data_IF_811896943999
#
_entry.id   IF_811896943999
#
_cell.length_a   1.000
_cell.length_b   1.000
_cell.length_c   1.000
_cell.angle_alpha   90.00
_cell.angle_beta   90.00
_cell.angle_gamma   90.00
#
_symmetry.space_group_name_H-M   'P 1'
#
loop_
_entity.id
_entity.type
_entity.pdbx_description
1 polymer ?
#
# COMPACT_ATOMS: atom_id res chain seq x y z
N UNK A 1 -8.12 3.00 57.13
CA UNK A 1 -8.81 2.14 56.99
C UNK A 1 -9.47 3.15 55.62
N UNK A 2 -9.35 2.71 54.65
CA UNK A 2 -9.75 3.21 53.26
C UNK A 2 -10.31 2.00 52.55
N UNK A 3 -11.55 1.90 52.37
CA UNK A 3 -11.92 0.44 51.34
C UNK A 3 -11.98 1.02 50.65
N UNK A 4 -11.52 0.41 49.44
CA UNK A 4 -11.13 0.12 47.94
C UNK A 4 -12.77 -0.81 47.54
N UNK A 5 -13.67 0.38 46.89
CA UNK A 5 -14.96 -0.71 46.54
C UNK A 5 -14.12 -1.15 44.94
N UNK A 6 -13.92 -1.91 44.66
CA UNK A 6 -13.42 -2.17 43.24
C UNK A 6 -14.93 -2.75 42.40
N UNK A 7 -15.15 -2.17 41.61
CA UNK A 7 -16.52 -2.47 40.35
C UNK A 7 -16.32 -3.58 40.25
N UNK A 8 -16.84 -5.00 40.33
CA UNK A 8 -17.11 -6.30 39.75
C UNK A 8 -17.13 -6.29 38.23
N UNK A 9 -16.83 -7.45 37.58
CA UNK A 9 -17.41 -7.31 36.01
C UNK A 9 -18.60 -7.85 35.92
N UNK A 10 -19.59 -7.70 36.94
CA UNK A 10 -20.63 -7.85 36.72
C UNK A 10 -21.55 -6.62 36.50
N UNK A 11 -21.13 -5.77 37.05
CA UNK A 11 -21.50 -4.51 37.01
C UNK A 11 -20.92 -3.34 36.08
N UNK A 12 -20.00 -3.88 35.24
CA UNK A 12 -19.66 -3.18 34.14
C UNK A 12 -20.45 -3.70 32.85
N UNK A 13 -20.87 -5.35 33.01
CA UNK A 13 -21.96 -5.58 31.88
C UNK A 13 -23.11 -5.57 31.80
N UNK A 14 -23.25 -4.55 32.79
CA UNK A 14 -25.05 -4.48 33.30
C UNK A 14 -25.34 -2.46 32.63
N UNK A 15 -24.14 -2.11 32.76
CA UNK A 15 -23.76 -0.18 32.12
C UNK A 15 -24.37 -0.69 30.19
N UNK A 16 -24.06 -1.55 29.97
CA UNK A 16 -23.90 -2.00 27.94
C UNK A 16 -25.75 -2.10 27.99
N UNK A 17 -26.63 -1.95 28.64
CA UNK A 17 -27.89 -1.66 28.18
C UNK A 17 -28.34 -0.64 27.84
N UNK A 18 -28.81 -0.75 26.68
CA UNK A 18 -29.97 0.13 26.13
C UNK A 18 -29.25 1.58 24.63
N UNK A 19 -28.45 1.17 24.31
CA UNK A 19 -28.79 2.01 22.61
C UNK A 19 -29.72 0.82 22.41
N UNK A 20 -30.77 1.62 22.27
CA UNK A 20 -31.43 1.41 21.44
C UNK A 20 -30.95 2.10 20.07
N UNK A 21 -30.35 0.98 18.97
CA UNK A 21 -29.93 1.27 17.57
C UNK A 21 -31.17 1.11 16.76
N UNK A 22 -31.86 2.56 16.85
CA UNK A 22 -32.69 2.72 15.69
C UNK A 22 -32.19 2.11 14.67
N UNK A 23 -33.10 0.77 14.85
CA UNK A 23 -33.50 -0.46 12.96
C UNK A 23 -33.66 0.50 12.24
N UNK A 24 -32.83 1.50 11.15
CA UNK A 24 -33.12 1.71 9.94
C UNK A 24 -32.96 0.06 9.45
N UNK A 25 -33.82 -0.33 8.63
CA UNK A 25 -33.63 -1.59 8.20
C UNK A 25 -32.51 -1.24 7.06
N UNK A 26 -31.39 -1.91 7.41
CA UNK A 26 -29.91 -2.12 6.41
C UNK A 26 -30.48 -2.59 5.40
N UNK A 27 -31.40 -2.11 4.26
CA UNK A 27 -31.55 -2.06 2.97
C UNK A 27 -30.38 -2.94 2.36
N UNK A 28 -30.92 -4.34 2.55
CA UNK A 28 -29.87 -5.11 1.77
C UNK A 28 -29.28 -4.51 0.22
N UNK A 29 -28.54 -3.56 -0.07
CA UNK A 29 -28.13 -3.19 -1.06
C UNK A 29 -28.70 -4.32 -1.95
N UNK A 30 -29.90 -4.33 -2.95
CA UNK A 30 -29.94 -5.46 -3.90
C UNK A 30 -28.52 -5.49 -4.68
N UNK A 31 -27.92 -6.53 -4.64
CA UNK A 31 -26.79 -6.55 -5.75
C UNK A 31 -27.68 -6.36 -7.24
N UNK A 32 -26.89 -5.01 -7.68
CA UNK A 32 -27.93 -5.04 -9.10
C UNK A 32 -27.45 -5.60 -10.04
N UNK A 33 -28.34 -6.43 -9.79
CA UNK A 33 -28.35 -7.71 -10.97
C UNK A 33 -27.71 -7.30 -12.60
N UNK A 34 -28.11 -6.37 -13.10
CA UNK A 34 -27.77 -5.45 -14.03
C UNK A 34 -26.21 -4.92 -14.11
N UNK A 35 -25.61 -5.44 -13.26
CA UNK A 35 -23.76 -5.28 -13.36
C UNK A 35 -23.06 -5.67 -14.48
N UNK A 36 -22.92 -5.16 -14.76
CA UNK A 36 -21.82 -5.63 -15.93
C UNK A 36 -21.21 -7.11 -15.74
N UNK A 37 -20.95 -8.00 -16.24
CA UNK A 37 -20.32 -8.91 -15.76
C UNK A 37 -18.67 -8.68 -16.72
N UNK A 38 -17.88 -8.70 -15.52
CA UNK A 38 -16.38 -8.28 -15.68
C UNK A 38 -15.89 -9.73 -16.27
N UNK A 39 -15.98 -10.20 -17.36
CA UNK A 39 -15.60 -10.69 -18.19
C UNK A 39 -13.45 -11.01 -18.11
N UNK A 40 -12.74 -11.57 -17.00
CA UNK A 40 -11.43 -11.57 -16.85
C UNK A 40 -11.28 -13.14 -17.51
N UNK A 41 -11.52 -13.31 -18.83
CA UNK A 41 -11.57 -15.25 -18.96
C UNK A 41 -10.40 -15.22 -19.08
N UNK A 42 -9.25 -14.36 -19.99
CA UNK A 42 -8.32 -14.24 -20.45
C UNK A 42 -7.30 -13.89 -19.82
N UNK A 43 -6.28 -14.64 -19.92
CA UNK A 43 -4.94 -13.97 -19.52
C UNK A 43 -4.28 -12.71 -19.61
N UNK A 44 -4.92 -12.66 -20.59
CA UNK A 44 -4.54 -10.98 -21.20
C UNK A 44 -5.63 -9.82 -20.99
N UNK A 45 -7.00 -10.14 -20.64
CA UNK A 45 -7.92 -9.18 -20.41
C UNK A 45 -7.37 -9.01 -18.49
N UNK A 46 -7.19 -9.84 -17.87
CA UNK A 46 -6.07 -9.72 -16.57
C UNK A 46 -4.93 -8.95 -16.63
N UNK A 47 -3.88 -8.93 -17.36
CA UNK A 47 -3.15 -8.29 -17.37
C UNK A 47 -3.45 -6.70 -17.89
N UNK A 48 -4.25 -6.95 -19.10
CA UNK A 48 -4.48 -5.25 -19.15
C UNK A 48 -5.26 -4.29 -18.04
N UNK A 49 -6.26 -5.32 -17.39
CA UNK A 49 -7.14 -5.06 -16.17
C UNK A 49 -5.76 -4.39 -15.33
N UNK A 50 -5.11 -4.93 -14.62
CA UNK A 50 -3.94 -4.98 -13.80
C UNK A 50 -3.37 -3.68 -14.00
N UNK A 51 -2.51 -3.65 -15.52
CA UNK A 51 -2.12 -2.53 -15.82
C UNK A 51 -2.90 -1.20 -15.60
N UNK A 52 -3.83 -1.39 -16.08
CA UNK A 52 -4.82 0.03 -16.58
C UNK A 52 -4.73 0.36 -14.81
N UNK A 53 -5.03 -0.90 -14.20
CA UNK A 53 -5.35 -0.40 -12.41
C UNK A 53 -4.11 0.18 -11.90
N UNK A 54 -3.01 -0.42 -11.62
CA UNK A 54 -2.08 -0.23 -11.35
C UNK A 54 -0.95 0.99 -11.97
N UNK A 55 -0.63 1.16 -13.01
CA UNK A 55 -0.34 2.63 -14.03
C UNK A 55 -1.10 2.65 -15.23
N UNK A 56 -0.46 2.71 -16.36
CA UNK A 56 -1.16 2.85 -17.26
C UNK A 56 -0.66 2.40 -18.97
N UNK A 57 -1.58 2.23 -19.92
CA UNK A 57 -1.40 1.43 -20.98
C UNK A 57 -0.76 2.28 -22.27
N UNK A 58 0.06 3.62 -21.75
CA UNK A 58 0.23 4.46 -21.96
C UNK A 58 1.58 4.70 -21.44
N UNK A 59 2.77 5.01 -22.22
CA UNK A 59 3.99 5.23 -21.51
C UNK A 59 4.31 6.84 -21.21
N UNK A 60 3.46 6.73 -20.25
CA UNK A 60 2.92 7.92 -18.66
C UNK A 60 3.92 8.05 -17.96
N UNK A 61 4.10 8.93 -16.88
CA UNK A 61 4.82 8.58 -15.34
C UNK A 61 3.22 9.22 -14.92
N UNK A 62 3.03 7.77 -14.01
CA UNK A 62 1.86 7.50 -13.04
C UNK A 62 2.15 7.47 -11.73
N UNK A 63 1.92 9.46 -11.28
CA UNK A 63 2.16 8.84 -9.22
C UNK A 63 1.27 8.63 -8.72
N UNK A 64 1.63 8.04 -7.41
CA UNK A 64 0.89 7.72 -6.42
C UNK A 64 1.09 8.33 -4.95
N UNK A 65 0.12 9.12 -4.56
CA UNK A 65 0.39 9.81 -3.42
C UNK A 65 -0.10 8.58 -2.22
N UNK A 66 0.72 8.33 -1.13
CA UNK A 66 -0.19 7.71 0.30
C UNK A 66 0.41 8.15 1.59
N UNK A 67 -0.55 7.86 2.56
CA UNK A 67 -0.37 7.97 4.01
C UNK A 67 -0.64 6.92 4.43
N UNK A 68 0.14 7.04 6.00
CA UNK A 68 0.06 5.46 6.45
C UNK A 68 0.69 5.90 8.24
N UNK A 69 0.25 4.92 8.87
CA UNK A 69 0.93 4.81 9.99
C UNK A 69 1.69 3.30 10.08
N UNK A 70 2.85 2.86 11.13
CA UNK A 70 3.99 2.22 11.19
C UNK A 70 3.63 1.60 12.70
N UNK A 71 2.74 0.70 13.28
CA UNK A 71 3.51 -0.22 14.85
C UNK A 71 4.82 -1.04 14.59
N UNK A 72 5.25 -0.91 15.60
CA UNK A 72 5.99 -2.12 16.43
C UNK A 72 5.30 -2.78 16.70
N UNK A 73 5.35 -4.28 16.53
CA UNK A 73 4.68 -5.43 16.98
C UNK A 73 6.21 -6.47 17.76
N UNK A 74 6.42 -6.49 19.04
CA UNK A 74 7.07 -7.55 19.25
C UNK A 74 5.97 -8.63 20.13
N UNK A 75 6.70 -9.97 19.81
CA UNK A 75 5.64 -10.90 20.30
C UNK A 75 5.27 -10.93 21.92
N UNK A 76 4.47 -11.23 21.78
CA UNK A 76 3.64 -11.48 23.16
C UNK A 76 3.07 -9.80 23.48
N UNK A 77 3.31 -8.87 22.99
CA UNK A 77 2.96 -7.33 23.39
C UNK A 77 1.73 -6.84 22.35
N UNK A 78 1.00 -6.29 22.91
CA UNK A 78 0.27 -5.55 22.12
C UNK A 78 1.09 -4.30 21.09
N UNK A 79 0.63 -4.31 19.50
CA UNK A 79 1.15 -3.44 18.52
C UNK A 79 1.24 -1.59 19.13
N UNK A 80 2.58 -0.90 19.19
CA UNK A 80 3.21 -0.22 19.62
C UNK A 80 2.86 1.03 18.34
N UNK A 81 1.96 2.20 18.00
CA UNK A 81 2.44 3.41 17.02
C UNK A 81 3.78 3.73 17.35
N UNK A 82 4.77 3.78 16.45
CA UNK A 82 5.45 4.34 16.18
C UNK A 82 5.98 5.65 15.05
N UNK A 83 5.31 5.95 14.31
CA UNK A 83 5.44 6.79 13.26
C UNK A 83 3.70 6.79 12.71
N UNK A 84 3.37 7.99 12.17
CA UNK A 84 2.81 8.34 10.36
C UNK A 84 3.76 8.69 9.66
N UNK A 85 3.49 8.42 8.80
CA UNK A 85 4.00 8.57 6.95
C UNK A 85 3.41 9.23 5.88
N UNK A 86 4.11 9.99 4.84
CA UNK A 86 3.57 10.30 3.79
C UNK A 86 4.89 9.97 2.51
N UNK A 87 4.18 8.86 1.21
CA UNK A 87 4.90 8.66 0.42
C UNK A 87 4.64 9.14 -0.99
N UNK A 88 5.18 8.60 -1.75
CA UNK A 88 5.23 8.99 -3.36
C UNK A 88 5.44 7.53 -4.08
N UNK A 89 4.63 6.75 -4.72
CA UNK A 89 5.31 5.80 -5.19
C UNK A 89 5.21 6.23 -6.87
N UNK A 90 6.24 6.26 -8.00
CA UNK A 90 6.18 6.98 -8.90
C UNK A 90 6.42 5.88 -10.07
N UNK A 91 5.55 5.34 -11.01
CA UNK A 91 5.53 4.03 -11.87
C UNK A 91 5.63 5.20 -13.02
N UNK A 92 6.01 4.04 -14.37
CA UNK A 92 6.43 4.05 -15.91
C UNK A 92 6.05 2.94 -16.35
N UNK A 93 5.22 2.38 -17.19
CA UNK A 93 4.89 1.07 -18.01
C UNK A 93 5.85 1.34 -19.10
N UNK A 94 6.58 0.86 -19.45
CA UNK A 94 7.75 0.10 -20.42
C UNK A 94 6.91 -0.79 -21.48
N UNK A 95 6.51 -0.67 -22.24
CA UNK A 95 5.90 -1.65 -23.97
C UNK A 95 7.39 -2.49 -24.20
N UNK A 96 7.19 -3.80 -23.90
CA UNK A 96 8.68 -4.57 -24.45
C UNK A 96 8.06 -5.34 -25.44
N UNK A 97 6.82 -5.94 -26.01
CA UNK A 97 6.15 -6.25 -26.66
C UNK A 97 4.80 -6.29 -26.51
N UNK A 98 3.97 -7.13 -27.76
CA UNK A 98 2.79 -7.59 -27.63
C UNK A 98 2.19 -8.23 -26.34
N UNK A 99 1.30 -7.59 -25.60
CA UNK A 99 1.44 -8.05 -23.95
C UNK A 99 2.14 -8.48 -23.70
N UNK A 100 3.25 -7.65 -23.16
CA UNK A 100 4.44 -7.40 -22.83
C UNK A 100 4.71 -6.17 -21.68
N UNK A 101 5.32 -6.19 -20.44
CA UNK A 101 5.38 -4.89 -19.41
C UNK A 101 6.00 -4.80 -19.05
N UNK A 102 7.22 -3.71 -19.02
CA UNK A 102 8.48 -3.64 -17.40
C UNK A 102 7.22 -2.64 -16.81
N UNK A 103 7.26 -2.69 -15.28
CA UNK A 103 6.57 -1.60 -14.67
C UNK A 103 8.52 -1.59 -14.08
N UNK A 104 8.61 -0.16 -14.47
CA UNK A 104 9.56 0.43 -13.74
C UNK A 104 9.03 1.27 -12.78
N UNK A 105 9.90 1.80 -11.19
CA UNK A 105 9.47 2.45 -10.63
C UNK A 105 9.73 3.12 -9.08
N UNK A 106 9.90 4.00 -8.26
CA UNK A 106 10.79 3.96 -6.97
C UNK A 106 9.26 4.71 -6.22
N UNK A 107 9.80 4.87 -4.96
CA UNK A 107 8.92 5.05 -3.77
C UNK A 107 9.75 5.61 -3.03
N UNK A 108 9.34 7.19 -2.54
CA UNK A 108 9.75 7.89 -1.44
C UNK A 108 8.93 8.61 -0.10
N UNK A 109 9.18 7.60 0.76
CA UNK A 109 8.67 8.02 1.83
C UNK A 109 9.37 9.18 2.94
N UNK A 110 8.66 9.54 3.54
CA UNK A 110 8.70 10.47 4.75
C UNK A 110 8.13 9.81 5.82
N UNK A 111 9.51 9.58 7.31
CA UNK A 111 8.14 9.80 8.55
C UNK A 111 7.55 11.02 9.49
N UNK A 112 6.74 10.52 10.01
CA UNK A 112 6.29 11.56 10.94
C UNK A 112 6.23 11.34 12.34
N UNK A 113 6.32 12.08 13.18
CA UNK A 113 6.01 11.42 14.34
C UNK A 113 4.11 11.27 14.27
N UNK A 114 4.16 10.29 15.36
CA UNK A 114 2.91 9.27 15.29
C UNK A 114 1.55 10.40 15.85
N UNK A 115 2.22 11.34 16.94
CA UNK A 115 0.83 11.71 17.65
C UNK A 115 1.23 13.10 17.08
N UNK A 116 1.81 14.04 16.78
CA UNK A 116 1.98 15.33 16.00
C UNK A 116 1.80 15.47 14.76
N UNK A 117 2.23 13.90 14.31
CA UNK A 117 2.14 14.52 12.55
C UNK A 117 3.11 15.38 11.83
N UNK A 118 4.37 16.00 12.72
CA UNK A 118 5.34 16.50 12.10
C UNK A 118 6.53 15.38 11.83
N UNK A 119 7.34 15.97 10.73
CA UNK A 119 8.25 15.57 10.20
C UNK A 119 9.36 15.31 10.73
N UNK A 120 9.69 13.96 11.13
CA UNK A 120 11.08 13.21 11.72
C UNK A 120 12.50 13.40 11.39
N UNK A 121 13.59 14.02 11.70
CA UNK A 121 14.63 13.82 11.64
C UNK A 121 15.48 13.09 12.24
N UNK A 122 14.86 12.76 13.79
CA UNK A 122 15.64 11.94 14.99
C UNK A 122 14.34 11.47 15.19
N UNK A 123 14.65 10.68 16.06
CA UNK A 123 13.33 9.43 16.67
C UNK A 123 14.26 9.11 18.01
N UNK A 124 13.71 8.95 19.16
CA UNK A 124 13.89 8.20 20.57
C UNK A 124 13.47 7.22 19.98
N UNK A 125 14.18 6.11 19.78
CA UNK A 125 13.86 4.75 19.78
C UNK A 125 13.13 4.10 21.39
N UNK A 126 11.49 4.19 21.35
CA UNK A 126 11.56 3.16 22.90
C UNK A 126 11.48 2.32 23.12
N UNK A 127 12.01 0.88 22.52
CA UNK A 127 12.75 0.22 22.82
C UNK A 127 13.81 -0.21 23.01
N UNK A 128 15.06 0.53 22.97
CA UNK A 128 16.48 0.99 23.48
C UNK A 128 16.60 2.58 23.71
N UNK A 129 15.93 3.11 23.94
CA UNK A 129 15.76 4.54 24.32
C UNK A 129 16.84 5.55 23.83
N UNK A 130 17.79 4.84 22.75
CA UNK A 130 18.38 5.48 21.84
C UNK A 130 18.10 6.68 20.77
N UNK A 131 18.59 8.04 20.89
CA UNK A 131 18.22 8.85 19.39
C UNK A 131 18.65 8.51 18.61
N UNK A 132 18.03 9.02 17.70
CA UNK A 132 18.78 7.78 15.72
C UNK A 132 18.05 8.58 15.16
N UNK A 133 19.16 9.19 14.00
CA UNK A 133 17.97 9.95 12.49
C UNK A 133 17.59 9.11 11.99
N UNK A 134 16.63 9.59 11.42
CA UNK A 134 15.54 9.32 10.36
C UNK A 134 15.94 9.45 8.83
N UNK A 135 16.15 8.43 8.46
CA UNK A 135 16.61 8.16 7.00
C UNK A 135 14.99 8.67 5.75
N UNK A 136 14.89 8.92 5.23
CA UNK A 136 13.62 8.84 3.99
C UNK A 136 14.20 7.44 3.56
N UNK A 137 12.66 6.48 3.30
CA UNK A 137 12.89 5.66 3.04
C UNK A 137 12.52 6.07 1.43
N UNK A 138 13.72 5.53 1.02
CA UNK A 138 13.88 5.53 -1.03
C UNK A 138 14.08 4.48 -1.38
N UNK A 139 13.43 3.40 -2.48
CA UNK A 139 13.79 2.43 -2.45
C UNK A 139 13.08 2.57 -4.25
N UNK A 140 13.99 1.79 -5.05
CA UNK A 140 13.31 1.30 -6.37
C UNK A 140 14.30 2.29 -7.64
N UNK A 141 13.87 2.25 -8.63
CA UNK A 141 14.44 2.91 -9.48
C UNK A 141 15.22 2.62 -10.22
N UNK A 142 15.31 2.67 -11.86
CA UNK A 142 15.85 2.73 -13.36
C UNK A 142 15.26 1.36 -13.74
N UNK A 143 15.76 1.44 -15.31
CA UNK A 143 15.31 0.08 -16.41
C UNK A 143 15.91 -0.85 -15.39
N UNK A 144 15.19 -2.37 -15.60
CA UNK A 144 15.68 -3.63 -15.02
C UNK A 144 15.65 -3.96 -13.79
N UNK A 145 15.16 -2.64 -12.63
CA UNK A 145 14.72 -2.49 -11.67
C UNK A 145 13.29 -3.03 -11.34
N UNK A 146 12.54 -2.78 -11.80
CA UNK A 146 11.20 -3.28 -12.03
C UNK A 146 10.61 -4.50 -11.73
N UNK A 147 9.40 -4.95 -12.87
CA UNK A 147 8.66 -5.95 -12.50
C UNK A 147 7.90 -5.90 -14.08
N UNK A 148 8.36 -7.33 -14.49
CA UNK A 148 7.83 -8.03 -15.92
C UNK A 148 6.49 -8.18 -15.60
N UNK A 149 5.53 -7.60 -16.39
CA UNK A 149 4.24 -8.40 -16.67
C UNK A 149 3.98 -8.57 -17.31
N UNK A 150 3.48 -10.02 -18.16
CA UNK A 150 2.92 -10.60 -18.83
C UNK A 150 1.74 -11.08 -18.92
N UNK A 151 1.09 -12.11 -20.27
CA UNK A 151 0.21 -13.00 -19.72
C UNK A 151 0.83 -13.91 -19.40
N UNK A 152 1.41 -14.63 -18.32
CA UNK A 152 2.10 -15.89 -17.74
C UNK A 152 2.04 -15.50 -16.48
N UNK A 153 2.41 -14.11 -16.24
CA UNK A 153 2.60 -13.83 -14.72
C UNK A 153 3.71 -12.61 -14.31
N UNK A 154 3.59 -12.16 -13.25
CA UNK A 154 4.54 -11.29 -12.86
C UNK A 154 6.22 -11.58 -12.36
N UNK A 155 7.16 -11.04 -12.96
CA UNK A 155 8.33 -11.27 -12.61
C UNK A 155 9.51 -10.25 -12.04
N UNK A 156 9.56 -10.00 -10.85
CA UNK A 156 10.89 -9.04 -11.11
C UNK A 156 11.73 -9.03 -11.94
N UNK A 157 12.56 -8.06 -12.36
CA UNK A 157 13.33 -7.95 -13.44
C UNK A 157 14.79 -8.39 -13.18
N UNK A 158 15.23 -8.15 -11.18
CA UNK A 158 16.04 -8.28 -10.63
C UNK A 158 16.72 -9.55 -10.43
N UNK A 159 15.76 -10.13 -9.97
CA UNK A 159 15.75 -11.61 -9.53
C UNK A 159 15.07 -12.43 -10.50
N UNK A 160 15.14 -12.41 -11.49
CA UNK A 160 14.78 -13.65 -12.45
C UNK A 160 15.25 -14.96 -12.00
N UNK A 161 16.11 -14.95 -11.40
CA UNK A 161 16.57 -16.75 -10.90
C UNK A 161 16.31 -16.97 -9.81
N UNK A 162 15.90 -16.17 -9.00
CA UNK A 162 15.67 -16.25 -7.49
C UNK A 162 13.78 -16.58 -7.30
N UNK A 163 13.21 -15.38 -8.31
CA UNK A 163 11.93 -15.64 -7.73
C UNK A 163 11.08 -15.84 -9.19
N UNK A 164 10.66 -17.17 -9.56
CA UNK A 164 9.97 -17.42 -10.70
C UNK A 164 8.93 -16.85 -10.91
N UNK A 165 8.63 -16.96 -11.80
CA UNK A 165 7.46 -16.25 -12.50
C UNK A 165 6.13 -17.16 -11.96
N UNK A 166 4.96 -16.24 -11.33
CA UNK A 166 4.24 -16.56 -10.78
C UNK A 166 3.08 -15.93 -11.60
N UNK A 167 1.69 -16.61 -11.62
CA UNK A 167 0.65 -15.99 -12.09
C UNK A 167 -0.27 -14.66 -11.12
N UNK A 168 -0.49 -13.55 -11.86
CA UNK A 168 -1.18 -12.76 -10.93
C UNK A 168 -1.86 -13.47 -9.83
N UNK A 169 -1.53 -13.66 -8.46
CA UNK A 169 -2.33 -14.42 -7.65
C UNK A 169 -3.06 -13.02 -7.14
N UNK A 170 -4.20 -12.46 -7.64
CA UNK A 170 -5.50 -11.22 -7.17
C UNK A 170 -6.60 -12.17 -6.97
N UNK A 171 -7.50 -11.64 -6.40
CA UNK A 171 -9.28 -11.18 -6.15
C UNK A 171 -9.79 -10.12 -6.62
N UNK A 172 -10.87 -10.65 -7.70
CA UNK A 172 -11.17 -9.06 -8.04
C UNK A 172 -12.69 -9.46 -7.25
N UNK A 173 -13.47 -8.50 -6.67
CA UNK A 173 -14.60 -8.04 -6.46
C UNK A 173 -15.06 -7.47 -7.20
N UNK A 174 -16.32 -7.44 -7.42
CA UNK A 174 -17.25 -6.20 -7.69
C UNK A 174 -18.49 -6.07 -6.51
N UNK A 175 -19.04 -4.55 -6.85
CA UNK A 175 -20.26 -4.21 -5.80
C UNK A 175 -20.21 -2.74 -6.00
N UNK A 176 -21.56 -2.29 -5.60
CA UNK A 176 -21.64 -0.91 -5.41
C UNK A 176 -21.23 -0.19 -6.41
N UNK A 177 -20.92 -0.37 -7.71
CA UNK A 177 -20.93 0.54 -9.12
C UNK A 177 -18.62 0.14 -9.07
N UNK A 178 -17.72 -0.47 -7.85
CA UNK A 178 -16.57 -0.43 -7.88
C UNK A 178 -16.34 -1.82 -8.09
N UNK A 179 -15.04 -2.06 -8.64
CA UNK A 179 -14.29 -3.29 -8.69
C UNK A 179 -13.08 -2.89 -7.11
N UNK A 180 -12.74 -4.22 -6.70
CA UNK A 180 -11.63 -4.32 -6.02
C UNK A 180 -10.64 -5.21 -6.24
N UNK A 181 -9.30 -5.26 -6.40
CA UNK A 181 -8.28 -5.86 -6.84
C UNK A 181 -7.47 -6.24 -5.54
N UNK A 182 -7.50 -7.28 -4.80
CA UNK A 182 -6.67 -7.42 -3.64
C UNK A 182 -5.70 -8.54 -4.30
N UNK A 183 -4.38 -8.48 -4.19
CA UNK A 183 -3.21 -9.47 -4.16
C UNK A 183 -2.03 -9.68 -3.36
N UNK A 184 -1.64 -10.49 -2.59
CA UNK A 184 -1.13 -10.61 -1.81
C UNK A 184 0.39 -10.94 -2.33
N UNK A 185 1.46 -10.63 -1.77
CA UNK A 185 2.78 -10.79 -2.18
C UNK A 185 3.79 -11.38 -0.89
N UNK A 186 3.84 -12.55 -0.87
CA UNK A 186 4.80 -13.47 -0.39
C UNK A 186 6.45 -12.96 -0.36
N UNK A 187 7.53 -13.17 0.58
CA UNK A 187 8.52 -12.64 -0.10
C UNK A 187 9.45 -13.84 0.84
N UNK A 188 10.60 -14.14 0.09
CA UNK A 188 11.47 -15.11 0.54
C UNK A 188 12.25 -14.77 1.84
N UNK A 189 12.30 -16.11 2.63
CA UNK A 189 13.30 -16.01 4.17
C UNK A 189 14.35 -15.11 3.58
N UNK A 190 14.85 -13.88 4.17
CA UNK A 190 16.50 -13.73 3.92
C UNK A 190 16.62 -12.63 3.24
N UNK A 191 15.39 -12.04 2.18
CA UNK A 191 15.40 -10.97 2.00
C UNK A 191 15.35 -9.62 2.89
N UNK A 192 16.01 -8.62 2.76
CA UNK A 192 15.69 -6.78 3.14
C UNK A 192 14.35 -6.90 2.61
N UNK A 193 13.13 -7.70 2.26
CA UNK A 193 12.28 -7.24 1.72
C UNK A 193 10.72 -7.07 2.93
N UNK A 194 9.64 -6.83 2.42
CA UNK A 194 8.54 -6.93 3.29
C UNK A 194 8.38 -8.57 3.50
N UNK A 195 8.18 -9.35 4.46
CA UNK A 195 7.72 -10.75 4.46
C UNK A 195 6.57 -10.97 3.94
N UNK A 196 5.28 -10.05 4.21
CA UNK A 196 4.33 -9.96 3.39
C UNK A 196 3.29 -8.96 3.35
N UNK A 197 2.84 -8.61 2.04
CA UNK A 197 2.17 -7.29 1.69
C UNK A 197 1.01 -7.64 1.04
N UNK A 198 -0.40 -7.25 1.73
CA UNK A 198 -1.41 -7.62 1.11
C UNK A 198 -1.93 -5.88 0.82
N UNK A 199 -2.66 -5.64 -0.19
CA UNK A 199 -2.74 -4.29 -0.94
C UNK A 199 -4.24 -4.82 -1.98
N UNK A 200 -5.31 -3.74 -1.58
CA UNK A 200 -6.26 -3.63 -2.05
C UNK A 200 -6.58 -2.00 -3.09
N UNK A 201 -6.78 -3.03 -4.58
CA UNK A 201 -6.56 -1.57 -4.83
C UNK A 201 -8.24 -1.46 -5.13
N UNK A 202 -9.01 -0.20 -5.69
CA UNK A 202 -10.27 0.05 -6.09
C UNK A 202 -10.56 0.98 -7.03
N UNK A 203 -11.59 1.28 -8.19
CA UNK A 203 -11.86 2.00 -9.29
C UNK A 203 -13.22 1.80 -9.68
N UNK A 204 -13.89 3.06 -10.32
CA UNK A 204 -14.86 2.54 -10.31
C UNK A 204 -15.42 1.49 -11.44
N UNK A 205 -16.10 1.10 -11.36
CA UNK A 205 -16.84 -0.57 -12.81
C UNK A 205 -16.89 0.47 -14.21
N UNK A 206 -18.26 1.15 -14.24
CA UNK A 206 -18.03 2.40 -15.04
C UNK A 206 -16.30 2.55 -16.01
N UNK A 207 -15.39 3.60 -15.27
CA UNK A 207 -14.26 3.33 -15.91
C UNK A 207 -13.49 2.16 -16.07
N UNK A 208 -13.71 0.73 -15.55
CA UNK A 208 -13.07 -0.17 -15.38
C UNK A 208 -13.78 -1.45 -16.37
N UNK A 209 -14.82 -0.99 -16.82
CA UNK A 209 -15.68 -1.25 -18.15
C UNK A 209 -15.14 -0.80 -19.82
N UNK A 210 -14.98 0.67 -19.26
CA UNK A 210 -15.00 1.50 -20.55
C UNK A 210 -13.50 1.09 -21.31
N UNK A 211 -13.00 0.45 -22.56
CA UNK A 211 -11.95 -0.36 -23.02
C UNK A 211 -11.11 1.23 -23.32
N UNK A 212 -11.94 2.27 -23.69
CA UNK A 212 -11.20 3.65 -24.55
C UNK A 212 -10.30 4.03 -22.79
N UNK A 213 -10.53 3.87 -21.90
CA UNK A 213 -9.70 4.15 -20.76
C UNK A 213 -8.28 3.44 -20.40
N UNK A 214 -7.41 3.84 -20.95
CA UNK A 214 -6.01 3.32 -20.80
C UNK A 214 -5.45 3.32 -19.33
N UNK A 215 -5.80 4.50 -18.64
CA UNK A 215 -5.39 4.16 -17.25
C UNK A 215 -6.90 4.89 -16.16
N UNK A 216 -7.08 4.27 -15.04
CA UNK A 216 -8.01 4.03 -14.23
C UNK A 216 -7.67 5.21 -12.86
N UNK A 217 -8.69 6.08 -12.35
CA UNK A 217 -8.33 6.73 -11.60
C UNK A 217 -8.98 5.57 -10.20
N UNK A 218 -7.80 4.80 -9.31
CA UNK A 218 -7.47 4.01 -8.35
C UNK A 218 -6.94 4.44 -7.25
N UNK A 219 -7.94 3.59 -5.94
CA UNK A 219 -7.54 4.34 -4.65
C UNK A 219 -6.70 2.72 -4.28
N UNK A 220 -5.87 2.89 -3.23
CA UNK A 220 -5.39 1.45 -2.48
C UNK A 220 -5.42 1.38 -0.96
N UNK A 221 -5.69 0.41 -0.31
CA UNK A 221 -5.24 0.11 0.59
C UNK A 221 -4.27 -0.38 1.36
N UNK A 222 -3.33 -0.38 2.01
CA UNK A 222 -1.76 -1.85 1.93
C UNK A 222 -1.66 -2.08 3.53
N UNK A 223 -1.49 -3.04 3.70
CA UNK A 223 -0.99 -3.74 4.62
C UNK A 223 0.22 -4.40 4.48
N UNK A 224 1.49 -4.03 5.50
CA UNK A 224 2.88 -4.31 5.20
C UNK A 224 3.51 -4.96 6.26
N UNK A 225 3.84 -6.16 6.64
CA UNK A 225 4.26 -6.50 7.35
C UNK A 225 5.95 -7.16 6.68
N UNK A 226 7.15 -6.28 8.15
CA UNK A 226 8.60 -6.09 7.58
C UNK A 226 9.33 -6.82 8.34
N UNK A 227 10.22 -6.51 8.74
CA UNK A 227 11.63 -6.61 9.57
C UNK A 227 11.83 -5.24 10.45
N UNK A 228 12.68 -5.02 11.39
CA UNK A 228 13.01 -3.64 11.94
C UNK A 228 13.74 -3.33 10.58
N UNK A 229 14.04 -2.20 10.41
CA UNK A 229 14.36 -1.53 9.97
C UNK A 229 15.95 -1.41 10.42
N UNK A 230 16.74 -1.46 9.55
CA UNK A 230 18.56 -1.73 10.04
C UNK A 230 19.04 -0.25 11.30
N UNK A 231 18.49 0.93 10.02
CA UNK A 231 18.21 2.07 11.25
C UNK A 231 18.03 2.08 12.71
N UNK A 232 16.94 1.51 13.02
CA UNK A 232 16.34 1.29 13.73
C UNK A 232 17.12 0.78 15.24
N UNK A 233 18.23 0.42 14.81
CA UNK A 233 19.16 -0.45 16.24
C UNK A 233 18.85 -1.20 16.87
N UNK A 234 17.47 -2.34 16.34
CA UNK A 234 16.95 -3.68 17.38
C UNK A 234 17.81 -4.70 17.71
N UNK A 235 19.05 -4.74 16.97
CA UNK A 235 19.89 -6.13 17.27
C UNK A 235 18.95 -6.86 16.83
N UNK A 236 19.11 -8.33 18.05
CA UNK A 236 18.15 -9.43 17.53
C UNK A 236 16.65 -9.76 18.13
N UNK A 237 16.53 -8.02 18.56
CA UNK A 237 14.97 -8.07 19.60
C UNK A 237 13.81 -8.29 18.24
N UNK A 238 12.97 -9.72 18.95
CA UNK A 238 12.02 -10.35 18.42
C UNK A 238 10.62 -9.27 17.80
N UNK A 239 10.05 -9.90 16.66
CA UNK A 239 9.22 -8.94 16.73
C UNK A 239 9.58 -8.12 15.10
N UNK A 240 7.94 -7.60 15.06
CA UNK A 240 8.37 -6.80 13.41
C UNK A 240 7.50 -5.43 13.42
N UNK A 241 7.78 -4.56 11.80
CA UNK A 241 6.82 -3.61 11.65
C UNK A 241 5.76 -3.76 11.07
N UNK A 242 4.32 -3.27 11.26
CA UNK A 242 3.36 -3.68 10.65
C UNK A 242 3.31 -1.74 9.73
N UNK A 243 3.16 -1.73 8.53
CA UNK A 243 2.60 -0.56 7.85
C UNK A 243 1.40 -0.66 7.41
N UNK A 244 0.74 0.13 7.27
CA UNK A 244 -1.18 0.36 7.25
C UNK A 244 -0.69 1.94 6.41
N UNK A 245 -0.98 1.57 4.89
CA UNK A 245 -1.37 2.47 3.99
C UNK A 245 -2.70 2.48 3.33
N UNK A 246 -3.09 3.91 2.86
CA UNK A 246 -4.20 4.20 2.17
C UNK A 246 -3.52 5.20 0.78
N UNK A 247 -4.01 5.10 -0.17
CA UNK A 247 -3.75 6.39 -0.88
C UNK A 247 -4.46 5.81 -2.44
N UNK A 248 -4.32 7.04 -3.59
CA UNK A 248 -4.38 7.22 -5.06
C UNK A 248 -3.61 7.45 -5.74
N UNK A 249 -4.05 6.98 -6.92
CA UNK A 249 -3.22 7.55 -8.04
C UNK A 249 -3.99 9.13 -8.25
N UNK A 250 -2.65 9.48 -8.84
CA UNK A 250 -2.52 11.19 -9.01
C UNK A 250 -2.69 11.36 -10.43
N UNK A 251 -3.12 12.36 -11.08
CA UNK A 251 -3.35 12.72 -12.48
C UNK A 251 -1.72 13.45 -12.71
N UNK A 252 -1.07 13.96 -12.15
CA UNK A 252 0.11 14.36 -11.96
C UNK A 252 0.67 15.00 -11.07
N UNK A 253 2.29 14.98 -11.01
CA UNK A 253 3.16 15.11 -9.44
C UNK A 253 2.43 16.45 -8.73
N UNK A 254 1.74 17.61 -10.00
CA UNK A 254 1.65 18.44 -9.08
C UNK A 254 0.10 18.78 -8.49
N UNK A 255 -0.50 17.67 -8.30
CA UNK A 255 -1.45 17.22 -7.75
C UNK A 255 -0.89 16.29 -6.25
N UNK A 256 0.35 16.35 -5.64
CA UNK A 256 0.68 15.82 -4.47
C UNK A 256 0.85 16.96 -3.40
N UNK A 257 0.17 16.64 -2.31
CA UNK A 257 0.59 17.46 -0.91
C UNK A 257 1.41 18.63 -1.23
N UNK A 258 1.08 19.46 -1.17
CA UNK A 258 2.22 20.64 -1.08
C UNK A 258 3.43 21.38 -0.35
N UNK A 259 3.07 20.71 1.47
CA UNK A 259 3.99 19.82 2.38
C UNK A 259 5.14 18.74 1.73
N UNK A 260 4.67 17.77 1.56
CA UNK A 260 5.07 16.70 0.82
C UNK A 260 5.73 17.05 -0.49
N UNK A 261 5.17 17.50 -1.59
CA UNK A 261 6.19 18.07 -2.56
C UNK A 261 7.52 18.76 -2.52
N UNK A 262 6.83 19.81 -1.60
CA UNK A 262 8.30 21.28 -0.99
C UNK A 262 9.23 20.22 -0.26
N UNK A 263 9.28 19.41 0.40
CA UNK A 263 9.95 18.32 0.86
C UNK A 263 10.77 17.44 -0.28
N UNK A 264 9.74 16.81 -1.27
CA UNK A 264 10.54 15.86 -2.06
C UNK A 264 11.32 17.32 -3.05
N UNK A 265 10.69 18.12 -3.45
CA UNK A 265 11.78 18.77 -4.35
C UNK A 265 13.03 19.29 -3.89
N UNK A 266 13.54 19.66 -2.47
CA UNK A 266 13.99 19.32 -1.69
C UNK A 266 15.32 18.71 -1.62
N UNK A 267 14.98 17.51 -1.33
CA UNK A 267 15.60 16.08 -0.49
C UNK A 267 15.89 15.31 -1.90
N UNK A 268 14.81 15.32 -2.67
CA UNK A 268 14.80 14.24 -3.89
C UNK A 268 14.30 14.52 -5.18
N UNK A 269 14.34 15.89 -5.71
CA UNK A 269 14.25 15.96 -7.42
C UNK A 269 14.14 15.64 -8.32
N UNK A 270 15.32 14.25 -8.21
CA UNK A 270 15.36 13.53 -9.24
C UNK A 270 14.17 12.32 -9.68
N UNK A 271 13.53 12.10 -8.61
CA UNK A 271 12.76 11.11 -7.96
C UNK A 271 11.08 11.95 -8.64
N UNK A 272 10.92 12.70 -9.23
CA UNK A 272 9.51 13.17 -9.71
C UNK A 272 9.39 12.32 -11.17
N UNK A 273 10.49 11.67 -11.32
CA UNK A 273 9.42 10.75 -12.82
C UNK A 273 10.43 9.40 -12.87
N UNK A 274 9.90 8.57 -13.19
CA UNK A 274 10.26 6.89 -13.39
C UNK A 274 10.83 6.61 -14.86
N UNK A 275 10.52 7.85 -15.34
CA UNK A 275 11.18 7.51 -17.10
C UNK A 275 12.80 7.38 -16.96
N UNK A 276 12.92 6.24 -17.21
CA UNK A 276 14.64 6.17 -17.86
C UNK A 276 15.21 6.95 -18.59
N UNK A 277 16.22 7.53 -18.12
CA UNK A 277 17.06 8.70 -18.62
C UNK A 277 18.07 7.13 -20.00
#
# INVERSE_FOLDING_TARGET
>A
MTSETGLSRRELLAGAGSLAVLGAPFSALAADDSAPEINLATPRDNLMALVRIQASLREEDVPWWYSGIIYGAEDGQAPRLLFAFEGMEMYWMRHLGQDEFELIGHTVSFLKDGQTGEWLREWRNPYTGELLEVPAAVQGGGAGRGFNYSVRGIRPTLFVDRMPERPPAYRILSGGGRIWLTKETEYPPGMAQPRLQRQTMNCSLEEFTDPARERLNTQFASTVFMPWRNWMNMGDRPGHLIWHAAGLKLGSVDSLPANYRARLDAEHPDKLTARPV
#
